data_IF_258081012254
#
_entry.id   IF_258081012254
#
_cell.length_a   1.000
_cell.length_b   1.000
_cell.length_c   1.000
_cell.angle_alpha   90.00
_cell.angle_beta   90.00
_cell.angle_gamma   90.00
#
_symmetry.space_group_name_H-M   'P 1'
#
loop_
_entity.id
_entity.type
_entity.pdbx_description
1 polymer ?
#
# COMPACT_ATOMS: atom_id res chain seq x y z
N UNK A 1 -16.99 7.23 -9.54
CA UNK A 1 -16.51 6.08 -9.97
C UNK A 1 -15.07 5.58 -9.07
N UNK A 2 -15.60 4.12 -8.67
CA UNK A 2 -14.42 3.49 -8.08
C UNK A 2 -13.40 3.09 -8.31
N UNK A 3 -12.45 4.22 -7.75
CA UNK A 3 -10.64 3.89 -8.33
C UNK A 3 -10.18 2.19 -7.84
N UNK A 4 -10.50 1.56 -8.22
CA UNK A 4 -10.42 0.28 -8.09
C UNK A 4 -8.65 0.48 -8.55
N UNK A 5 -7.53 0.30 -7.43
CA UNK A 5 -6.76 0.20 -6.93
C UNK A 5 -6.36 -1.67 -7.98
N UNK A 6 -5.29 -2.00 -8.77
CA UNK A 6 -4.86 -3.07 -9.21
C UNK A 6 -4.69 -4.26 -8.29
N UNK A 7 -5.25 -5.08 -8.49
CA UNK A 7 -4.57 -6.40 -7.20
C UNK A 7 -3.57 -6.86 -7.18
N UNK A 8 -2.24 -6.62 -8.33
CA UNK A 8 -0.86 -6.46 -8.21
C UNK A 8 -0.67 -4.88 -7.68
N UNK A 9 -0.83 -4.32 -8.19
CA UNK A 9 -0.41 -3.21 -6.88
C UNK A 9 -0.55 -2.96 -5.80
N UNK A 10 -2.02 -3.38 -4.98
CA UNK A 10 -1.87 -3.84 -3.59
C UNK A 10 -1.37 -4.94 -3.29
N UNK A 11 -0.90 -5.90 -3.69
CA UNK A 11 0.31 -7.00 -3.99
C UNK A 11 1.30 -6.26 -3.30
N UNK A 12 2.12 -5.38 -4.20
CA UNK A 12 3.57 -4.77 -3.89
C UNK A 12 3.25 -3.92 -3.02
N UNK A 13 2.17 -3.37 -2.83
CA UNK A 13 2.33 -1.94 -1.64
C UNK A 13 2.62 -3.25 -0.47
N UNK A 14 1.61 -4.54 -0.36
CA UNK A 14 1.82 -5.33 1.10
C UNK A 14 2.99 -5.92 1.34
N UNK A 15 3.51 -6.60 -0.11
CA UNK A 15 5.15 -6.84 0.16
C UNK A 15 5.90 -6.30 0.73
N UNK A 16 5.83 -5.00 -0.05
CA UNK A 16 7.03 -4.03 0.59
C UNK A 16 6.83 -3.35 2.22
N UNK A 17 5.85 -3.86 3.00
CA UNK A 17 5.65 -3.54 4.21
C UNK A 17 5.98 -5.08 4.71
N UNK A 18 5.28 -5.86 4.31
CA UNK A 18 5.69 -6.99 5.23
C UNK A 18 6.85 -7.65 4.78
N UNK A 19 7.44 -8.10 4.17
CA UNK A 19 8.78 -8.59 3.14
C UNK A 19 10.12 -7.57 3.73
N UNK A 20 10.53 -6.50 3.06
CA UNK A 20 11.16 -5.21 3.03
C UNK A 20 10.86 -4.65 4.52
N UNK A 21 10.02 -4.79 5.41
CA UNK A 21 9.85 -3.82 6.28
C UNK A 21 9.46 -2.49 6.28
N UNK A 22 9.49 -2.03 5.15
CA UNK A 22 9.11 -0.71 4.84
C UNK A 22 7.79 0.03 6.05
N UNK A 23 8.19 1.39 6.30
CA UNK A 23 7.04 1.82 6.75
C UNK A 23 5.84 2.59 6.35
N UNK A 24 4.75 1.78 6.13
CA UNK A 24 3.30 2.08 6.19
C UNK A 24 3.28 3.46 5.02
N UNK A 25 3.91 4.68 5.88
CA UNK A 25 4.16 6.04 5.71
C UNK A 25 5.42 6.26 4.21
N UNK A 26 6.57 5.37 4.16
CA UNK A 26 7.36 5.46 3.48
C UNK A 26 6.27 4.73 2.10
N UNK A 27 5.83 3.48 2.27
CA UNK A 27 5.03 3.11 0.93
C UNK A 27 4.23 4.03 0.15
N UNK A 28 3.42 4.58 1.06
CA UNK A 28 2.34 5.42 0.51
C UNK A 28 3.02 6.37 -0.20
N UNK A 29 3.86 7.08 0.66
CA UNK A 29 4.76 8.65 -0.02
C UNK A 29 4.94 8.12 -1.58
N UNK A 30 6.11 6.85 -1.56
CA UNK A 30 6.65 6.03 -3.07
C UNK A 30 5.47 5.64 -3.86
N UNK A 31 4.46 5.33 -3.27
CA UNK A 31 3.18 4.85 -4.48
C UNK A 31 1.80 5.76 -4.22
N UNK A 32 2.29 7.18 -4.12
CA UNK A 32 1.41 8.04 -4.15
C UNK A 32 0.13 8.37 -3.69
N UNK A 33 -0.21 6.81 -2.61
CA UNK A 33 -0.71 6.65 -1.92
C UNK A 33 -1.62 7.12 -0.29
N UNK A 34 -2.39 7.36 -0.10
CA UNK A 34 -2.93 7.70 1.26
C UNK A 34 -2.42 6.57 2.03
N UNK A 35 -1.63 7.16 3.02
CA UNK A 35 -1.27 5.65 4.47
C UNK A 35 -2.47 4.96 4.86
N UNK A 36 -3.81 5.46 5.46
CA UNK A 36 -4.92 5.31 5.57
C UNK A 36 -5.62 3.85 4.68
N UNK A 37 -5.33 4.39 3.36
CA UNK A 37 -5.35 2.85 2.51
C UNK A 37 -4.68 1.98 3.06
N UNK A 38 -3.43 2.29 3.13
CA UNK A 38 -2.27 0.95 3.22
C UNK A 38 -2.50 0.10 4.43
N UNK A 39 -2.70 0.98 5.62
CA UNK A 39 -3.46 0.32 6.83
C UNK A 39 -4.93 -0.32 6.66
N UNK A 40 -5.72 0.24 5.75
CA UNK A 40 -6.96 -0.84 5.29
C UNK A 40 -6.58 -2.06 4.58
N UNK A 41 -5.39 -2.22 3.89
CA UNK A 41 -5.08 -3.55 3.38
C UNK A 41 -4.27 -4.16 4.26
N UNK A 42 -3.33 -3.69 5.07
CA UNK A 42 -2.69 -4.53 5.88
C UNK A 42 -3.81 -5.32 7.39
N UNK A 43 -4.69 -4.22 7.53
CA UNK A 43 -5.82 -4.60 8.53
C UNK A 43 -6.44 -5.72 8.02
#
# INVERSE_FOLDING_TARGET
>A
MTKKYDKEFKLQSVRLIQEEGKSVAQVAREMGLHENTLYRWIA
#
